data_IF_243959347459
#
_entry.id   IF_243959347459
#
_cell.length_a   1.000
_cell.length_b   1.000
_cell.length_c   1.000
_cell.angle_alpha   90.00
_cell.angle_beta   90.00
_cell.angle_gamma   90.00
#
_symmetry.space_group_name_H-M   'P 1'
#
loop_
_entity.id
_entity.type
_entity.pdbx_description
1 polymer ?
#
# COMPACT_ATOMS: atom_id res chain seq x y z
N UNK A 1 19.19 7.59 -4.46
CA UNK A 1 17.73 7.45 -4.17
C UNK A 1 17.77 5.82 -3.95
N UNK A 2 17.71 4.84 -4.87
CA UNK A 2 17.72 3.38 -4.55
C UNK A 2 18.38 3.09 -3.33
N UNK A 3 19.88 3.32 -3.28
CA UNK A 3 20.42 2.88 -1.80
C UNK A 3 19.59 3.04 -0.75
N UNK A 4 19.29 4.49 -0.79
CA UNK A 4 18.65 4.88 0.43
C UNK A 4 16.92 4.42 0.87
N UNK A 5 16.36 4.09 -0.48
CA UNK A 5 15.37 3.24 -0.05
C UNK A 5 15.75 2.23 0.25
N UNK A 6 16.67 1.14 0.14
CA UNK A 6 16.75 0.17 0.42
C UNK A 6 16.93 0.24 2.01
N UNK A 7 18.12 0.71 2.25
CA UNK A 7 18.85 0.97 3.40
C UNK A 7 17.83 1.45 4.61
N UNK A 8 16.76 1.87 4.26
CA UNK A 8 15.69 2.85 4.99
C UNK A 8 14.29 2.17 5.21
N UNK A 9 14.22 1.07 4.39
CA UNK A 9 13.13 0.63 4.22
C UNK A 9 12.79 -0.64 5.36
N UNK A 10 12.11 -0.69 6.49
CA UNK A 10 11.54 -1.01 7.73
C UNK A 10 11.58 -2.15 7.86
N UNK A 11 11.64 -2.81 9.02
CA UNK A 11 11.84 -4.13 9.84
C UNK A 11 10.06 -4.26 10.12
N UNK A 12 9.32 -5.05 10.01
CA UNK A 12 8.08 -4.85 10.45
C UNK A 12 8.13 -6.36 10.99
N UNK A 13 7.62 -6.77 12.31
CA UNK A 13 7.26 -7.95 13.16
C UNK A 13 5.67 -7.44 12.48
N UNK A 14 5.75 -9.68 12.47
CA UNK A 14 3.97 -9.49 12.49
C UNK A 14 3.83 -10.16 13.64
N UNK A 15 2.77 -9.69 14.22
CA UNK A 15 1.89 -10.30 15.72
C UNK A 15 2.05 -11.99 15.77
N UNK A 16 2.87 -12.09 17.46
CA UNK A 16 2.85 -13.83 17.37
C UNK A 16 1.58 -14.83 17.20
N UNK A 17 1.54 -15.31 16.58
CA UNK A 17 0.55 -16.21 15.98
C UNK A 17 0.05 -15.77 15.03
N UNK A 18 0.34 -14.76 14.29
CA UNK A 18 -0.05 -14.74 13.33
C UNK A 18 -1.00 -15.58 12.00
N UNK A 19 -1.97 -15.69 11.32
CA UNK A 19 -1.93 -16.87 10.74
C UNK A 19 -2.39 -16.02 9.42
N UNK A 20 -2.80 -15.21 9.17
CA UNK A 20 -2.77 -14.68 7.49
C UNK A 20 -1.50 -13.36 7.22
N UNK A 21 -0.51 -13.96 6.41
CA UNK A 21 0.73 -13.63 6.56
C UNK A 21 0.66 -12.97 5.23
N UNK A 22 1.26 -12.07 4.95
CA UNK A 22 1.47 -10.91 3.61
C UNK A 22 1.68 -11.90 2.36
N UNK A 23 1.61 -11.56 1.08
CA UNK A 23 1.72 -11.91 0.20
C UNK A 23 1.51 -11.09 -0.80
N UNK A 24 2.86 -11.21 -1.99
CA UNK A 24 2.72 -10.95 -3.24
C UNK A 24 1.82 -10.68 -3.81
N UNK A 25 1.38 -9.39 -4.93
CA UNK A 25 0.30 -8.62 -5.54
C UNK A 25 0.21 -9.41 -6.91
N UNK A 26 1.10 -9.94 -7.52
CA UNK A 26 1.13 -10.89 -8.36
C UNK A 26 0.17 -12.35 -7.94
N UNK A 27 0.19 -13.10 -7.20
CA UNK A 27 0.51 -14.19 -6.90
C UNK A 27 -1.15 -14.25 -6.44
N UNK A 28 -1.92 -12.80 -5.23
CA UNK A 28 -2.87 -12.26 -5.27
C UNK A 28 -4.15 -12.41 -6.36
N UNK A 29 -3.52 -11.54 -7.54
CA UNK A 29 -4.17 -11.10 -8.40
C UNK A 29 -5.19 -12.64 -9.38
N UNK A 30 -4.16 -13.90 -9.19
CA UNK A 30 -4.09 -14.86 -9.96
C UNK A 30 -5.33 -15.64 -9.27
N UNK A 31 -5.36 -15.36 -7.81
CA UNK A 31 -6.58 -15.58 -7.59
C UNK A 31 -8.06 -15.06 -7.43
N UNK A 32 -8.29 -14.07 -7.98
CA UNK A 32 -9.31 -12.77 -8.11
C UNK A 32 -9.57 -12.24 -9.58
N UNK A 33 -10.57 -12.09 -10.11
CA UNK A 33 -11.12 -11.48 -11.22
C UNK A 33 -11.42 -10.16 -10.74
N UNK A 34 -11.40 -9.34 -11.84
CA UNK A 34 -11.88 -7.59 -11.44
C UNK A 34 -13.11 -7.57 -12.38
N UNK A 35 -14.11 -6.97 -11.57
CA UNK A 35 -15.48 -6.53 -12.11
C UNK A 35 -15.54 -4.88 -12.45
N UNK A 36 -14.36 -4.64 -12.68
CA UNK A 36 -14.39 -3.22 -12.53
C UNK A 36 -14.28 -2.17 -11.45
N UNK A 37 -14.92 -2.61 -10.56
CA UNK A 37 -14.89 -1.94 -8.74
C UNK A 37 -14.70 -2.86 -7.71
N UNK A 38 -14.66 -4.53 -7.88
CA UNK A 38 -14.38 -5.04 -6.80
C UNK A 38 -12.94 -6.04 -7.79
N UNK A 39 -12.15 -6.71 -6.66
CA UNK A 39 -11.22 -7.27 -7.43
C UNK A 39 -12.13 -9.17 -6.49
N UNK A 40 -13.32 -9.52 -7.22
CA UNK A 40 -13.75 -10.67 -6.59
C UNK A 40 -12.52 -11.55 -6.34
N UNK A 41 -13.00 -12.49 -5.21
CA UNK A 41 -12.32 -14.48 -5.16
C UNK A 41 -13.10 -15.17 -6.32
N UNK A 42 -12.18 -15.72 -6.89
CA UNK A 42 -12.87 -17.16 -8.17
C UNK A 42 -13.67 -17.75 -7.28
N UNK A 43 -13.44 -18.39 -5.47
CA UNK A 43 -13.77 -19.06 -5.10
C UNK A 43 -14.59 -18.63 -3.45
N UNK A 44 -15.60 -18.76 -3.42
CA UNK A 44 -16.20 -18.45 -2.37
C UNK A 44 -15.22 -18.40 -1.18
N UNK A 45 -15.20 -17.11 -0.02
CA UNK A 45 -14.26 -16.93 1.19
C UNK A 45 -14.22 -17.75 1.89
N UNK A 46 -15.49 -18.37 2.58
CA UNK A 46 -15.61 -19.63 3.50
C UNK A 46 -14.79 -20.47 3.26
N UNK A 47 -15.21 -21.28 1.86
CA UNK A 47 -14.27 -22.48 1.35
C UNK A 47 -12.63 -22.21 1.42
N UNK A 48 -11.97 -20.67 1.38
CA UNK A 48 -11.23 -20.63 0.91
C UNK A 48 -10.52 -19.88 2.55
N UNK A 49 -11.23 -20.10 3.64
CA UNK A 49 -10.96 -19.94 4.99
C UNK A 49 -10.86 -21.33 4.86
N UNK A 50 -11.75 -21.81 5.19
CA UNK A 50 -11.48 -23.53 5.24
C UNK A 50 -10.09 -24.09 5.03
N UNK A 51 -9.78 -23.92 3.97
CA UNK A 51 -8.71 -24.79 3.37
C UNK A 51 -7.59 -23.35 3.86
N UNK A 52 -6.68 -23.92 4.86
CA UNK A 52 -5.33 -23.24 5.29
C UNK A 52 -4.42 -22.98 4.16
N UNK A 53 -4.27 -23.73 2.90
CA UNK A 53 -3.34 -23.81 2.25
C UNK A 53 -3.54 -22.68 0.96
N UNK A 54 -4.87 -21.85 1.26
CA UNK A 54 -5.66 -21.00 0.25
C UNK A 54 -4.36 -19.94 0.07
N UNK A 55 -4.77 -19.16 -0.48
CA UNK A 55 -3.96 -17.90 -1.02
C UNK A 55 -4.53 -16.68 0.07
N UNK A 56 -5.44 -17.03 0.82
CA UNK A 56 -5.71 -15.93 2.12
C UNK A 56 -4.77 -15.92 3.61
N UNK A 57 -4.25 -17.44 3.42
CA UNK A 57 -3.25 -17.35 4.41
C UNK A 57 -1.78 -16.31 4.22
N UNK A 58 -1.45 -16.53 2.80
CA UNK A 58 0.08 -15.47 2.94
C UNK A 58 1.23 -16.57 2.78
N UNK A 59 2.23 -16.12 2.53
CA UNK A 59 3.51 -16.85 2.76
C UNK A 59 4.18 -16.35 3.67
N UNK A 60 5.02 -16.78 4.43
CA UNK A 60 6.01 -16.50 5.55
C UNK A 60 7.18 -15.56 4.77
N UNK A 61 7.27 -14.47 5.23
CA UNK A 61 7.58 -13.18 4.21
C UNK A 61 8.90 -12.53 3.96
N UNK A 62 9.98 -13.48 4.86
CA UNK A 62 11.16 -13.16 4.84
C UNK A 62 12.17 -13.79 3.36
N UNK A 63 12.35 -12.67 3.13
CA UNK A 63 13.00 -12.84 1.61
C UNK A 63 12.23 -13.06 0.27
N UNK A 64 11.04 -13.45 0.74
CA UNK A 64 9.78 -14.14 -0.35
C UNK A 64 8.76 -13.26 -0.86
N UNK A 65 8.39 -12.45 -0.30
CA UNK A 65 6.88 -11.57 -0.12
C UNK A 65 7.68 -10.36 -0.31
N UNK A 66 7.51 -9.69 -1.68
CA UNK A 66 7.69 -8.36 -1.89
C UNK A 66 7.32 -7.33 -1.17
N UNK A 67 7.55 -6.47 -0.96
CA UNK A 67 7.26 -5.17 0.02
C UNK A 67 7.72 -3.76 -1.77
N UNK A 68 6.33 -3.00 -2.12
CA UNK A 68 6.43 -2.24 -2.85
C UNK A 68 6.97 -0.85 -2.66
N UNK A 69 7.68 -0.44 -3.09
CA UNK A 69 9.00 1.10 -2.57
C UNK A 69 7.74 1.79 -3.38
N UNK A 70 7.45 2.80 -3.18
CA UNK A 70 6.68 3.95 -4.51
C UNK A 70 7.45 5.05 -4.15
N UNK A 71 8.60 5.49 -4.92
CA UNK A 71 9.63 6.46 -4.91
C UNK A 71 9.01 7.94 -5.78
N UNK A 72 8.71 8.65 -5.13
CA UNK A 72 7.95 10.36 -5.84
C UNK A 72 9.27 11.56 -5.39
N UNK A 73 10.11 11.53 -6.76
CA UNK A 73 11.24 12.38 -6.66
C UNK A 73 10.39 14.34 -6.78
N UNK A 74 11.16 15.25 -5.29
CA UNK A 74 10.77 15.95 -5.41
C UNK A 74 11.74 16.72 -6.26
N UNK A 75 11.71 17.09 -7.61
CA UNK A 75 12.12 17.83 -8.76
C UNK A 75 11.89 19.42 -8.23
N UNK A 76 13.21 20.21 -7.50
CA UNK A 76 13.04 21.57 -7.90
C UNK A 76 13.06 22.27 -8.98
N UNK A 77 11.81 23.12 -8.49
CA UNK A 77 11.28 23.95 -10.54
C UNK A 77 12.04 24.67 -10.93
N UNK A 78 13.41 25.19 -9.89
CA UNK A 78 14.86 26.04 -10.88
C UNK A 78 15.55 24.64 -11.73
N UNK A 79 15.39 23.52 -11.87
CA UNK A 79 16.23 22.42 -12.28
C UNK A 79 15.05 22.68 -13.94
N UNK A 80 13.98 22.10 -13.62
CA UNK A 80 12.75 21.87 -14.77
C UNK A 80 13.09 23.52 -15.79
N UNK A 81 13.25 24.45 -15.33
CA UNK A 81 13.25 26.21 -16.06
C UNK A 81 14.71 25.54 -16.71
N UNK A 82 15.90 25.05 -15.69
CA UNK A 82 17.35 25.30 -16.75
C UNK A 82 17.64 24.04 -17.70
N UNK A 83 16.14 22.99 -17.67
CA UNK A 83 16.51 21.91 -19.14
C UNK A 83 15.74 22.53 -19.99
N UNK A 84 14.17 23.09 -19.72
CA UNK A 84 13.55 23.79 -20.62
C UNK A 84 14.49 25.52 -21.41
N UNK A 85 15.61 25.77 -21.16
CA UNK A 85 16.50 27.13 -21.62
C UNK A 85 17.30 26.20 -22.51
N UNK A 86 18.02 25.20 -22.00
CA UNK A 86 18.66 24.42 -22.41
C UNK A 86 18.22 23.55 -23.93
N UNK A 87 16.97 23.38 -23.84
CA UNK A 87 16.35 22.96 -24.99
C UNK A 87 15.64 24.05 -25.92
N UNK A 88 15.77 25.11 -26.23
CA UNK A 88 15.65 25.80 -26.98
C UNK A 88 16.61 25.81 -28.24
N UNK A 89 16.08 25.49 -29.52
CA UNK A 89 16.96 26.19 -30.74
C UNK A 89 16.92 27.38 -30.65
N UNK A 90 18.40 28.19 -30.79
CA UNK A 90 18.22 28.98 -31.32
C UNK A 90 17.57 29.37 -32.76
N UNK A 91 16.50 29.74 -33.07
CA UNK A 91 15.43 30.73 -34.18
C UNK A 91 16.44 31.29 -35.36
N UNK A 92 17.12 30.39 -36.32
CA UNK A 92 18.00 31.67 -37.38
C UNK A 92 16.76 31.64 -38.08
N UNK A 93 16.41 33.55 -38.90
CA UNK A 93 15.67 33.71 -39.63
C UNK A 93 15.86 33.53 -40.64
N UNK A 94 14.82 32.69 -41.58
CA UNK A 94 14.70 32.88 -43.18
C UNK A 94 13.12 33.37 -43.75
N UNK A 95 13.52 33.79 -44.65
CA UNK A 95 12.03 34.39 -45.66
C UNK A 95 11.87 33.88 -46.53
N UNK A 96 10.40 33.78 -47.02
CA UNK A 96 9.69 33.75 -48.17
C UNK A 96 9.59 32.73 -49.27
N UNK A 97 8.65 31.67 -49.42
CA UNK A 97 7.61 32.25 -50.44
C UNK A 97 6.90 30.86 -50.76
N UNK A 98 5.72 31.18 -50.41
CA UNK A 98 4.19 30.34 -51.19
C UNK A 98 4.50 28.62 -51.89
N UNK A 99 3.53 28.11 -51.77
CA UNK A 99 2.24 27.45 -52.62
C UNK A 99 1.42 26.81 -52.00
N UNK A 100 0.43 27.20 -52.90
CA UNK A 100 -1.41 26.40 -52.72
C UNK A 100 -1.83 24.92 -53.34
N UNK A 101 -2.54 24.71 -52.88
CA UNK A 101 -3.37 23.45 -53.36
C UNK A 101 -3.66 22.22 -52.82
N UNK A 102 -4.28 21.89 -51.83
CA UNK A 102 -5.73 21.52 -52.03
C UNK A 102 -5.84 19.81 -52.64
N UNK A 103 -6.69 18.54 -52.02
CA UNK A 103 -7.90 17.95 -52.19
C UNK A 103 -6.64 16.58 -51.88
N UNK A 104 -7.48 15.02 -51.53
CA UNK A 104 -9.10 15.03 -51.11
C UNK A 104 -8.85 13.45 -50.18
N UNK A 105 -9.99 13.26 -49.14
CA UNK A 105 -10.56 12.01 -48.78
C UNK A 105 -10.98 11.45 -50.43
N UNK A 106 -11.34 10.31 -50.22
CA UNK A 106 -13.04 9.61 -49.42
C UNK A 106 -12.86 8.36 -49.16
N UNK A 107 -13.44 8.20 -47.77
CA UNK A 107 -15.00 7.64 -47.06
C UNK A 107 -14.90 6.08 -48.06
N UNK A 108 -14.62 4.72 -46.94
CA UNK A 108 -16.02 4.30 -46.47
C UNK A 108 -15.51 2.62 -45.55
N UNK A 109 -16.33 1.98 -44.97
CA UNK A 109 -17.46 2.26 -44.06
C UNK A 109 -17.48 1.33 -43.06
N UNK A 110 -17.92 1.12 -41.77
CA UNK A 110 -18.60 0.78 -41.13
C UNK A 110 -18.50 -1.09 -40.44
N UNK A 111 -18.17 -1.81 -39.32
CA UNK A 111 -19.09 -1.48 -38.04
C UNK A 111 -18.53 -3.13 -37.10
N UNK A 112 -18.82 -2.91 -35.81
CA UNK A 112 -18.10 -2.90 -34.75
C UNK A 112 -17.77 -4.22 -34.19
N UNK A 113 -16.83 -4.79 -33.59
CA UNK A 113 -16.69 -6.11 -32.61
C UNK A 113 -16.40 -6.04 -31.56
N UNK A 114 -17.18 -6.36 -30.23
CA UNK A 114 -16.70 -6.44 -29.13
C UNK A 114 -15.49 -7.04 -28.77
N UNK A 115 -14.53 -7.02 -27.72
CA UNK A 115 -13.53 -8.07 -27.57
C UNK A 115 -13.21 -7.89 -26.21
N UNK A 116 -13.58 -8.75 -24.94
CA UNK A 116 -13.13 -8.44 -23.57
C UNK A 116 -12.51 -9.66 -23.78
N UNK A 117 -11.05 -9.03 -24.29
CA UNK A 117 -9.53 -9.97 -23.91
C UNK A 117 -7.96 -9.11 -23.60
N UNK A 118 -8.60 -7.77 -23.71
CA UNK A 118 -6.61 -7.09 -24.09
C UNK A 118 -6.18 -6.39 -22.87
N UNK A 119 -6.09 -7.09 -22.05
CA UNK A 119 -5.90 -7.06 -20.36
C UNK A 119 -4.70 -8.21 -20.28
N UNK A 120 -4.68 -9.21 -20.94
CA UNK A 120 -4.03 -10.21 -21.05
C UNK A 120 -3.10 -10.85 -21.93
N UNK A 121 -3.40 -10.11 -23.33
CA UNK A 121 -2.18 -9.96 -24.34
C UNK A 121 -0.88 -8.77 -24.24
N UNK A 122 -1.46 -7.36 -23.08
CA UNK A 122 0.00 -6.46 -22.54
C UNK A 122 0.55 -6.89 -21.70
N UNK A 123 0.46 -8.41 -21.11
CA UNK A 123 1.30 -8.40 -19.89
C UNK A 123 1.77 -10.10 -19.95
N UNK A 124 1.80 -10.86 -21.58
CA UNK A 124 2.63 -12.18 -21.31
C UNK A 124 3.85 -11.83 -22.45
N UNK A 125 3.77 -10.63 -23.76
CA UNK A 125 4.71 -10.68 -24.56
C UNK A 125 5.94 -9.94 -24.25
N UNK A 126 6.25 -9.58 -22.72
CA UNK A 126 7.61 -9.05 -22.83
C UNK A 126 8.93 -9.41 -21.62
N UNK A 127 8.39 -10.84 -20.87
CA UNK A 127 9.60 -11.69 -20.44
C UNK A 127 10.42 -12.34 -21.19
N UNK A 128 10.72 -12.07 -22.47
CA UNK A 128 10.88 -12.98 -23.56
C UNK A 128 12.12 -12.72 -23.90
N UNK A 129 12.53 -11.47 -23.55
CA UNK A 129 13.83 -10.46 -23.87
C UNK A 129 14.32 -9.48 -22.92
N UNK A 130 14.99 -10.85 -21.82
CA UNK A 130 15.97 -10.30 -20.89
C UNK A 130 17.27 -11.31 -20.65
N UNK A 131 17.27 -11.91 -21.86
CA UNK A 131 18.86 -12.65 -21.59
C UNK A 131 19.71 -12.68 -23.16
N UNK A 132 20.38 -11.56 -23.10
CA UNK A 132 21.72 -11.55 -23.89
C UNK A 132 22.51 -10.39 -23.49
N UNK A 133 23.57 -10.50 -22.55
CA UNK A 133 24.74 -9.40 -22.82
C UNK A 133 24.60 -7.97 -22.91
N UNK A 134 25.69 -7.70 -21.96
CA UNK A 134 27.30 -7.25 -22.05
C UNK A 134 28.29 -6.56 -21.07
N UNK A 135 29.12 -7.06 -20.51
CA UNK A 135 29.94 -6.54 -19.75
C UNK A 135 30.86 -4.91 -20.22
N UNK A 136 30.60 -3.66 -19.38
CA UNK A 136 31.87 -2.84 -19.56
C UNK A 136 32.86 -2.66 -18.57
N UNK A 137 33.66 -3.04 -18.68
CA UNK A 137 35.20 -2.53 -18.61
C UNK A 137 34.78 -1.25 -17.21
N UNK A 138 35.96 -1.53 -16.42
CA UNK A 138 35.95 -0.13 -15.48
C UNK A 138 36.95 0.68 -15.95
N UNK A 139 36.69 2.16 -16.22
CA UNK A 139 37.34 3.46 -15.96
C UNK A 139 37.51 3.86 -15.03
N UNK A 140 38.55 4.32 -13.64
CA UNK A 140 38.18 4.98 -12.58
C UNK A 140 38.54 6.49 -12.74
N UNK A 141 37.38 7.05 -12.57
CA UNK A 141 36.96 8.46 -12.90
C UNK A 141 37.00 9.01 -11.36
N UNK A 142 37.81 9.64 -11.21
CA UNK A 142 37.98 10.41 -9.42
C UNK A 142 36.79 10.89 -9.14
N UNK A 143 36.06 10.62 -8.30
CA UNK A 143 34.55 11.15 -7.65
C UNK A 143 35.08 13.02 -7.29
N UNK A 144 34.85 13.64 -7.34
CA UNK A 144 34.69 14.77 -6.39
C UNK A 144 34.09 14.65 -5.57
N UNK A 145 33.71 14.74 -4.23
CA UNK A 145 32.89 14.37 -3.23
C UNK A 145 32.02 16.02 -3.07
N UNK A 146 30.93 15.77 -4.66
CA UNK A 146 29.46 16.71 -4.30
C UNK A 146 28.69 15.96 -3.61
N UNK A 147 27.90 16.14 -2.84
CA UNK A 147 26.83 15.39 -1.52
C UNK A 147 25.89 15.90 -2.84
N UNK A 148 25.19 15.00 -3.66
CA UNK A 148 24.51 14.95 -4.51
C UNK A 148 22.83 15.46 -3.47
N UNK A 149 22.58 16.66 -3.69
CA UNK A 149 21.04 16.87 -2.59
C UNK A 149 20.02 15.76 -3.12
N UNK A 150 19.83 15.14 -2.76
CA UNK A 150 18.43 14.14 -2.62
C UNK A 150 17.15 15.14 -2.06
N UNK A 151 16.06 14.97 -2.66
CA UNK A 151 14.73 14.79 -2.64
C UNK A 151 13.89 14.41 -2.53
N UNK A 152 13.07 13.88 -1.67
CA UNK A 152 11.98 12.78 -2.74
C UNK A 152 11.27 12.44 -1.38
N UNK A 153 10.21 11.54 -1.65
CA UNK A 153 9.75 10.39 -0.42
C UNK A 153 9.28 9.27 -1.34
N UNK A 154 9.21 7.97 -0.35
CA UNK A 154 9.17 6.81 -0.58
C UNK A 154 8.09 5.99 -0.02
N UNK A 155 7.01 5.96 -0.41
CA UNK A 155 6.02 4.75 0.12
C UNK A 155 6.26 3.48 0.69
N UNK A 156 6.13 2.90 1.00
CA UNK A 156 6.36 1.55 1.11
C UNK A 156 5.07 0.13 1.67
N UNK A 157 4.57 0.03 0.78
CA UNK A 157 3.33 -0.72 0.49
C UNK A 157 3.49 -2.05 0.87
N UNK A 158 2.87 -2.43 1.91
CA UNK A 158 2.26 -4.10 2.64
C UNK A 158 1.37 -4.47 2.05
N UNK A 159 1.43 -5.94 1.47
CA UNK A 159 -0.37 -6.34 0.81
C UNK A 159 -0.54 -7.64 1.69
N UNK A 160 -1.80 -7.77 2.51
CA UNK A 160 -2.32 -8.46 3.31
C UNK A 160 -3.83 -9.24 2.01
N UNK A 161 -3.77 -10.65 1.92
CA UNK A 161 -4.45 -10.90 1.24
C UNK A 161 -6.12 -11.35 1.47
N UNK A 162 -5.93 -11.29 3.29
CA UNK A 162 -7.06 -11.64 4.20
C UNK A 162 -7.12 -10.18 5.52
N UNK A 163 -7.67 -9.72 5.80
CA UNK A 163 -7.73 -8.63 7.41
C UNK A 163 -8.79 -9.63 7.87
N UNK A 164 -8.57 -10.23 9.15
CA UNK A 164 -9.57 -11.01 10.20
C UNK A 164 -10.48 -9.77 10.54
N UNK A 165 -11.58 -9.62 11.23
CA UNK A 165 -12.28 -8.57 11.88
C UNK A 165 -11.71 -8.54 12.68
N UNK A 166 -12.83 -8.25 13.57
CA UNK A 166 -12.45 -7.95 15.63
C UNK A 166 -14.03 -9.10 15.99
N UNK A 167 -13.47 -9.98 16.63
CA UNK A 167 -14.61 -10.87 17.76
C UNK A 167 -15.49 -9.73 18.37
N UNK A 168 -16.33 -9.77 18.14
CA UNK A 168 -17.48 -9.22 19.00
C UNK A 168 -18.32 -10.37 19.85
N UNK A 169 -18.59 -9.92 21.13
CA UNK A 169 -20.13 -11.13 21.84
C UNK A 169 -21.09 -10.08 21.40
N UNK A 170 -21.80 -11.44 20.69
CA UNK A 170 -23.23 -11.18 19.84
C UNK A 170 -24.61 -11.64 21.03
N UNK A 171 -25.62 -11.62 21.22
CA UNK A 171 -26.90 -11.62 21.33
C UNK A 171 -27.77 -12.57 20.46
N UNK A 172 -28.21 -13.16 19.60
CA UNK A 172 -29.10 -13.96 18.89
C UNK A 172 -30.15 -13.78 19.85
N UNK A 173 -31.05 -12.70 19.35
CA UNK A 173 -32.82 -12.28 19.24
C UNK A 173 -33.42 -12.93 18.75
N UNK A 174 -33.00 -13.47 17.87
CA UNK A 174 -34.39 -14.41 16.95
C UNK A 174 -34.82 -13.83 15.97
N UNK A 175 -35.85 -12.98 16.18
CA UNK A 175 -36.88 -12.14 15.08
C UNK A 175 -35.93 -11.13 14.79
N UNK A 176 -35.44 -10.36 15.65
CA UNK A 176 -34.32 -9.06 15.77
C UNK A 176 -32.85 -9.42 15.23
N UNK A 177 -32.41 -10.67 15.13
CA UNK A 177 -31.21 -11.12 14.64
C UNK A 177 -30.16 -10.75 15.61
N UNK A 178 -28.65 -10.95 15.35
CA UNK A 178 -27.19 -10.75 16.39
C UNK A 178 -26.89 -10.08 16.88
N UNK A 179 -27.64 -9.53 17.94
CA UNK A 179 -26.92 -8.12 18.84
C UNK A 179 -25.89 -7.74 19.24
N UNK A 180 -24.46 -6.84 18.95
CA UNK A 180 -23.39 -6.79 19.41
C UNK A 180 -24.14 -6.31 21.28
N UNK A 181 -23.62 -6.95 21.82
CA UNK A 181 -23.43 -6.91 23.47
C UNK A 181 -22.11 -6.25 24.04
N UNK A 182 -22.38 -5.46 25.30
CA UNK A 182 -20.77 -5.83 25.66
C UNK A 182 -20.66 -6.93 26.69
N UNK A 183 -18.84 -7.31 26.97
CA UNK A 183 -18.89 -8.14 28.03
C UNK A 183 -19.21 -8.04 28.84
N UNK A 184 -19.27 -8.85 30.33
CA UNK A 184 -20.16 -9.11 31.44
C UNK A 184 -18.69 -9.97 32.29
N UNK A 185 -18.14 -8.91 33.12
CA UNK A 185 -17.16 -9.48 33.54
C UNK A 185 -16.24 -10.37 33.17
N UNK A 186 -16.20 -9.94 31.54
CA UNK A 186 -14.91 -10.61 30.62
C UNK A 186 -15.46 -11.87 29.94
N UNK A 187 -16.83 -12.29 30.37
CA UNK A 187 -17.62 -13.20 29.52
C UNK A 187 -18.88 -12.63 28.68
N UNK A 188 -18.28 -13.14 27.44
CA UNK A 188 -19.82 -13.28 26.69
C UNK A 188 -20.68 -14.11 27.24
N UNK A 189 -22.18 -13.20 27.17
CA UNK A 189 -23.14 -13.54 27.37
C UNK A 189 -23.99 -14.19 26.18
N UNK A 190 -23.67 -15.00 25.24
CA UNK A 190 -23.97 -15.31 23.81
C UNK A 190 -23.28 -16.03 23.06
N UNK A 191 -23.10 -15.47 21.49
CA UNK A 191 -22.20 -16.34 20.85
C UNK A 191 -20.96 -15.36 20.47
N UNK A 192 -20.17 -15.65 19.99
CA UNK A 192 -18.84 -14.74 20.30
C UNK A 192 -19.13 -14.76 18.27
N UNK A 193 -18.86 -13.50 17.33
CA UNK A 193 -18.77 -13.81 16.11
C UNK A 193 -17.93 -12.44 15.88
N UNK A 194 -16.89 -12.91 14.49
CA UNK A 194 -16.48 -12.01 14.01
C UNK A 194 -17.12 -10.69 12.86
N UNK A 195 -17.03 -9.89 12.72
CA UNK A 195 -17.00 -8.81 11.76
C UNK A 195 -15.79 -7.67 11.62
N UNK A 196 -15.53 -7.11 10.40
CA UNK A 196 -15.10 -6.54 9.41
C UNK A 196 -14.38 -7.03 8.75
N UNK A 197 -14.37 -8.58 8.75
CA UNK A 197 -13.04 -9.25 7.97
C UNK A 197 -13.32 -8.75 6.24
N UNK A 198 -11.91 -8.53 5.71
CA UNK A 198 -12.12 -8.59 4.29
C UNK A 198 -10.82 -8.94 3.50
N UNK A 199 -10.96 -9.20 2.19
CA UNK A 199 -10.17 -9.35 1.27
C UNK A 199 -9.27 -8.47 0.60
N UNK A 200 -7.81 -8.80 1.02
CA UNK A 200 -7.17 -7.69 0.19
C UNK A 200 -7.13 -6.93 1.40
N UNK A 201 -6.16 -6.39 1.90
CA UNK A 201 -5.45 -5.35 2.83
C UNK A 201 -4.72 -4.15 2.53
N UNK A 202 -4.17 -3.14 2.48
CA UNK A 202 -3.09 -2.16 2.15
C UNK A 202 -2.82 -1.14 3.32
N UNK A 203 -1.77 -1.76 3.96
CA UNK A 203 -0.48 -1.13 4.90
C UNK A 203 0.20 -0.09 4.37
N UNK A 204 0.88 0.77 5.28
CA UNK A 204 2.05 1.54 4.45
C UNK A 204 2.79 2.50 5.48
N UNK A 205 4.21 2.22 4.99
CA UNK A 205 4.62 3.56 5.73
C UNK A 205 5.42 4.30 4.72
N UNK A 206 5.60 5.77 5.19
CA UNK A 206 6.09 6.65 4.05
C UNK A 206 7.55 7.50 4.55
N UNK A 207 8.58 7.45 3.96
CA UNK A 207 9.66 8.36 4.84
C UNK A 207 9.85 9.57 3.99
N UNK A 208 10.30 10.41 4.37
CA UNK A 208 10.54 11.90 3.55
C UNK A 208 12.15 12.32 3.61
N UNK A 209 13.12 12.60 2.48
CA UNK A 209 14.00 12.63 2.12
C UNK A 209 14.55 13.60 1.59
N UNK A 210 15.33 14.88 2.40
CA UNK A 210 15.31 16.16 1.74
C UNK A 210 17.13 16.68 2.29
N UNK A 211 17.89 17.00 0.86
CA UNK A 211 19.15 17.01 1.40
C UNK A 211 20.14 16.31 2.28
N UNK A 212 20.16 14.94 2.40
CA UNK A 212 20.58 14.37 3.75
C UNK A 212 20.46 12.99 3.27
N UNK A 213 21.21 11.98 3.93
CA UNK A 213 21.13 10.41 3.52
C UNK A 213 20.39 10.13 4.50
N UNK A 214 19.39 10.36 5.69
CA UNK A 214 18.55 10.38 6.51
C UNK A 214 17.31 10.62 6.10
N UNK A 215 15.82 10.17 6.49
CA UNK A 215 14.56 10.73 6.44
C UNK A 215 14.76 11.52 7.45
N UNK A 216 14.00 12.59 7.02
CA UNK A 216 13.33 13.60 7.58
C UNK A 216 12.40 13.60 8.36
N UNK A 217 11.29 12.94 7.76
CA UNK A 217 10.10 12.55 8.49
C UNK A 217 9.73 11.33 8.07
N UNK A 218 8.74 10.43 9.36
CA UNK A 218 7.93 9.54 8.90
C UNK A 218 6.79 9.59 9.10
N UNK A 219 5.81 8.81 8.45
CA UNK A 219 4.32 8.68 8.76
C UNK A 219 3.98 6.59 8.53
N UNK A 220 3.58 7.09 9.47
CA UNK A 220 3.09 4.79 9.91
C UNK A 220 1.08 5.36 9.23
N UNK A 221 0.72 4.30 8.47
CA UNK A 221 -0.34 4.16 8.62
C UNK A 221 -1.02 3.01 9.73
N UNK A 222 -2.04 3.07 10.39
CA UNK A 222 -2.52 1.73 11.16
C UNK A 222 -4.65 2.36 10.79
N UNK A 223 -5.00 1.33 9.93
CA UNK A 223 -5.99 1.66 9.32
C UNK A 223 -6.33 2.95 8.89
N UNK A 224 -7.44 3.73 9.41
CA UNK A 224 -8.19 4.81 9.29
C UNK A 224 -7.16 5.78 10.27
N UNK A 225 -6.71 5.71 10.35
CA UNK A 225 -5.35 6.80 11.74
C UNK A 225 -4.07 6.63 10.85
N UNK A 226 -2.98 7.50 11.41
CA UNK A 226 -1.69 7.66 11.36
C UNK A 226 -1.27 8.77 12.19
N UNK A 227 0.17 8.65 12.19
CA UNK A 227 0.99 9.29 12.93
C UNK A 227 2.52 9.99 12.47
N UNK A 228 3.01 11.07 12.48
CA UNK A 228 3.99 11.90 11.65
C UNK A 228 5.24 11.67 13.16
N UNK A 229 6.15 11.59 12.40
CA UNK A 229 7.32 11.27 13.25
C UNK A 229 8.42 12.10 12.50
N UNK A 230 9.24 12.78 13.68
CA UNK A 230 10.40 13.59 12.95
C UNK A 230 11.70 12.25 13.28
N UNK A 231 12.50 12.50 12.31
CA UNK A 231 13.64 11.73 12.60
C UNK A 231 15.15 12.67 13.91
N UNK A 232 15.86 11.84 14.69
CA UNK A 232 16.38 12.21 15.67
C UNK A 232 17.84 11.69 15.25
N UNK A 233 18.68 12.93 14.40
CA UNK A 233 20.03 11.72 13.91
C UNK A 233 20.72 11.64 15.55
N UNK A 234 20.89 11.91 16.76
CA UNK A 234 21.54 12.02 17.72
C UNK A 234 21.31 10.66 18.19
N UNK A 235 20.13 10.39 18.67
CA UNK A 235 19.59 9.01 19.44
C UNK A 235 19.30 7.84 18.24
N UNK A 236 19.50 8.37 16.69
CA UNK A 236 19.10 6.80 15.86
C UNK A 236 17.70 6.24 15.81
N UNK A 237 16.32 7.51 16.48
CA UNK A 237 15.09 7.10 16.86
C UNK A 237 14.47 8.49 15.62
N UNK A 238 13.39 7.80 15.34
CA UNK A 238 11.97 8.94 15.04
C UNK A 238 11.28 9.58 16.39
N UNK A 239 10.79 10.56 16.81
CA UNK A 239 10.01 10.82 17.72
C UNK A 239 8.68 11.30 17.06
N UNK A 240 7.67 11.10 17.92
CA UNK A 240 6.49 11.73 17.53
C UNK A 240 5.77 13.43 17.43
N UNK A 241 5.38 13.53 16.12
CA UNK A 241 5.28 15.04 15.94
C UNK A 241 3.63 15.11 16.33
N UNK A 242 2.90 14.39 15.35
CA UNK A 242 1.57 15.00 15.39
C UNK A 242 1.00 13.44 15.23
N UNK A 243 -0.45 13.43 15.07
CA UNK A 243 -1.29 12.53 14.67
C UNK A 243 -2.40 12.75 13.37
N UNK A 244 -2.83 12.06 12.37
CA UNK A 244 -4.01 12.31 11.58
C UNK A 244 -4.90 11.34 12.21
N UNK A 245 -6.44 12.07 12.53
CA UNK A 245 -7.43 11.52 12.90
C UNK A 245 -8.68 11.99 11.93
N UNK A 246 -9.17 10.97 11.11
CA UNK A 246 -10.22 11.47 10.17
C UNK A 246 -11.56 11.72 11.58
N UNK A 247 -12.22 12.87 10.60
CA UNK A 247 -13.59 13.00 11.54
C UNK A 247 -14.36 11.76 11.99
N UNK A 248 -15.03 11.60 13.10
CA UNK A 248 -16.00 10.62 13.12
C UNK A 248 -15.57 9.59 14.17
N UNK A 249 -14.63 9.98 14.65
CA UNK A 249 -13.52 8.60 15.14
C UNK A 249 -14.41 8.05 16.84
N UNK A 250 -14.26 6.97 17.38
CA UNK A 250 -15.34 6.80 18.54
C UNK A 250 -13.97 6.51 19.55
N UNK A 251 -12.85 6.02 19.28
CA UNK A 251 -11.88 6.38 20.20
C UNK A 251 -10.63 7.10 19.88
N UNK A 252 -9.79 7.65 19.93
CA UNK A 252 -8.52 8.47 19.95
C UNK A 252 -7.49 7.24 20.07
N UNK A 253 -6.89 6.89 18.96
CA UNK A 253 -5.47 6.47 19.42
C UNK A 253 -4.18 6.82 20.02
N UNK A 254 -3.50 6.26 20.51
CA UNK A 254 -2.23 6.49 21.30
C UNK A 254 -1.09 5.95 20.57
N UNK A 255 -0.23 6.55 19.83
CA UNK A 255 0.73 6.71 19.23
C UNK A 255 1.85 5.91 19.97
N UNK A 256 2.94 5.82 20.33
CA UNK A 256 3.95 5.77 21.10
C UNK A 256 4.85 7.04 20.57
N UNK A 257 6.15 7.20 21.37
CA UNK A 257 6.93 8.60 21.53
C UNK A 257 7.42 8.53 20.37
N UNK A 258 8.18 7.19 20.44
CA UNK A 258 9.50 6.60 19.83
C UNK A 258 9.37 5.75 18.96
N UNK A 259 10.06 5.99 17.55
CA UNK A 259 10.36 4.31 16.68
C UNK A 259 12.07 4.26 16.84
N UNK A 260 12.22 3.07 17.00
CA UNK A 260 13.56 2.44 17.15
C UNK A 260 13.87 2.06 15.57
N UNK A 261 15.26 2.13 15.42
CA UNK A 261 15.69 1.23 14.30
C UNK A 261 16.51 0.12 14.47
N UNK A 262 16.76 -1.00 13.52
CA UNK A 262 17.19 -1.85 13.56
C UNK A 262 18.12 -1.52 12.68
N UNK A 263 19.61 -1.97 13.14
CA UNK A 263 21.36 -1.53 12.27
C UNK A 263 20.77 0.00 11.43
N UNK A 264 20.71 0.78 12.65
CA UNK A 264 20.63 2.45 12.51
C UNK A 264 19.51 2.89 11.87
N UNK A 265 19.17 2.41 10.36
CA UNK A 265 18.60 2.49 9.22
C UNK A 265 17.07 2.17 8.75
N UNK A 266 17.27 1.03 9.79
CA UNK A 266 15.71 0.34 9.55
C UNK A 266 14.50 0.61 10.64
N UNK A 267 13.33 1.47 10.37
CA UNK A 267 12.47 1.31 11.47
C UNK A 267 11.81 0.34 11.54
N UNK A 268 11.47 -0.10 13.06
CA UNK A 268 10.61 -1.34 13.74
C UNK A 268 9.37 -0.68 13.77
N UNK A 269 8.56 -1.96 12.46
CA UNK A 269 6.94 -1.67 13.38
C UNK A 269 6.54 -2.76 13.64
N UNK A 270 5.21 -2.64 13.95
CA UNK A 270 4.79 -3.94 14.29
C UNK A 270 3.42 -4.26 13.49
N UNK A 271 3.40 -5.22 12.77
CA UNK A 271 1.71 -5.44 12.25
C UNK A 271 0.95 -6.06 13.21
N UNK A 272 -0.60 -5.44 13.20
CA UNK A 272 -1.11 -6.21 14.39
C UNK A 272 -2.14 -7.56 14.20
N UNK A 273 -2.37 -8.38 15.16
CA UNK A 273 -2.69 -9.63 14.76
C UNK A 273 -4.69 -9.30 13.96
N UNK A 274 -4.17 -10.17 12.93
CA UNK A 274 -5.56 -10.38 12.13
C UNK A 274 -5.71 -9.55 11.51
N UNK A 275 -6.19 -7.53 11.84
CA UNK A 275 -5.97 -6.62 11.26
C UNK A 275 -5.32 -5.72 10.87
N UNK A 276 -4.20 -6.25 10.90
CA UNK A 276 -2.83 -5.92 10.30
C UNK A 276 -1.97 -4.60 10.69
N UNK A 277 -3.04 -3.87 10.82
CA UNK A 277 -2.59 -2.07 11.40
C UNK A 277 -0.98 -2.27 12.26
N UNK A 278 0.05 -1.08 11.30
CA UNK A 278 0.67 -0.88 11.61
C UNK A 278 0.88 -0.44 12.84
N UNK A 279 1.73 -0.54 13.46
CA UNK A 279 2.05 0.42 14.93
C UNK A 279 3.74 0.00 15.41
N UNK A 280 3.78 1.23 15.93
CA UNK A 280 5.18 1.40 16.16
C UNK A 280 5.46 1.16 17.38
N UNK A 281 5.14 0.34 18.07
CA UNK A 281 5.64 -0.25 19.50
C UNK A 281 4.97 -1.36 19.49
N UNK A 282 5.38 -2.57 20.24
CA UNK A 282 4.49 -3.74 20.53
C UNK A 282 3.60 -3.93 21.51
N UNK A 283 2.48 -4.37 21.29
CA UNK A 283 2.14 -4.19 22.94
C UNK A 283 0.13 -4.36 22.38
N UNK A 284 -0.55 -3.46 22.97
CA UNK A 284 -1.76 -3.46 23.38
C UNK A 284 -2.20 -2.05 22.48
N UNK A 285 -2.92 -2.01 21.66
CA UNK A 285 -3.11 -0.07 21.24
C UNK A 285 -4.49 -0.32 20.64
N UNK A 286 -5.43 0.81 20.84
CA UNK A 286 -6.80 1.09 21.05
C UNK A 286 -7.08 1.04 19.53
N UNK A 287 -7.70 0.15 19.09
CA UNK A 287 -8.80 -0.36 17.76
C UNK A 287 -9.70 1.00 17.46
N UNK A 288 -9.59 1.92 16.23
CA UNK A 288 -10.33 2.59 16.43
C UNK A 288 -11.67 2.30 15.57
N UNK A 289 -11.83 1.86 15.17
CA UNK A 289 -13.58 1.46 14.21
C UNK A 289 -14.64 1.17 15.29
N UNK A 290 -13.76 0.72 16.28
CA UNK A 290 -15.06 -0.06 17.49
C UNK A 290 -14.51 -0.27 18.97
N UNK A 291 -15.18 0.64 19.62
CA UNK A 291 -15.15 0.97 20.78
C UNK A 291 -14.91 -0.22 21.65
N UNK A 292 -13.44 -0.17 22.70
CA UNK A 292 -12.98 -1.64 23.34
C UNK A 292 -12.74 -2.69 22.66
N UNK A 293 -12.07 -2.68 21.81
CA UNK A 293 -11.68 -3.29 21.02
C UNK A 293 -9.70 -3.02 20.91
N UNK A 294 -8.96 -3.73 20.48
CA UNK A 294 -7.65 -3.56 20.86
C UNK A 294 -7.01 -4.70 19.51
N UNK A 295 -6.00 -4.11 18.82
CA UNK A 295 -4.57 -4.30 18.18
C UNK A 295 -4.19 -4.73 19.19
N UNK A 296 -3.61 -6.39 18.95
CA UNK A 296 -2.44 -6.85 19.26
C UNK A 296 -0.93 -6.99 18.58
N UNK A 297 -0.23 -6.77 18.76
CA UNK A 297 0.87 -6.72 18.33
C UNK A 297 2.22 -6.99 19.24
N UNK A 298 3.24 -7.69 17.92
CA UNK A 298 4.59 -8.43 19.25
C UNK A 298 5.34 -8.60 18.51
N UNK A 299 6.59 -9.33 18.79
CA UNK A 299 7.68 -9.69 18.61
C UNK A 299 7.57 -11.24 17.80
N UNK A 300 6.52 -11.33 16.68
CA UNK A 300 6.35 -13.10 15.87
C UNK A 300 7.47 -12.85 14.97
N UNK A 301 6.78 -13.33 13.95
CA UNK A 301 7.70 -13.51 12.49
C UNK A 301 7.95 -11.50 12.10
N UNK A 302 9.47 -11.55 12.11
CA UNK A 302 10.08 -10.93 11.40
C UNK A 302 10.31 -11.18 9.84
N UNK A 303 10.00 -9.52 8.95
CA UNK A 303 9.60 -9.25 7.48
C UNK A 303 10.79 -8.05 7.69
N UNK A 304 11.69 -8.70 7.24
CA UNK A 304 13.15 -7.30 6.77
C UNK A 304 12.67 -7.63 5.44
N UNK A 305 11.69 -6.27 4.93
CA UNK A 305 11.33 -5.47 3.65
C UNK A 305 12.58 -5.08 2.78
N UNK A 306 13.64 -5.73 2.90
CA UNK A 306 14.87 -5.27 2.23
C UNK A 306 15.32 -6.07 1.49
N UNK A 307 15.07 -7.03 2.04
CA UNK A 307 15.07 -8.56 1.68
C UNK A 307 14.33 -8.95 -0.04
N UNK A 308 13.23 -8.01 0.29
CA UNK A 308 12.60 -8.80 -1.41
C UNK A 308 11.68 -7.23 -1.26
N UNK A 309 12.61 -6.45 -1.73
CA UNK A 309 12.15 -4.98 -2.03
C UNK A 309 11.74 -4.86 -3.70
N UNK A 310 10.60 -4.22 -4.01
CA UNK A 310 9.79 -3.66 -5.51
C UNK A 310 10.04 -2.18 -4.88
N UNK A 311 10.90 -1.77 -6.35
CA UNK A 311 10.95 -0.26 -6.49
C UNK A 311 9.72 -0.13 -7.31
N UNK A 312 8.94 1.03 -6.96
CA UNK A 312 8.28 1.28 -8.24
C UNK A 312 8.60 3.00 -8.36
N UNK A 313 9.30 3.94 -9.53
CA UNK A 313 9.54 4.78 -9.92
C UNK A 313 8.63 5.78 -10.31
N UNK A 314 7.96 6.81 -9.67
CA UNK A 314 7.02 7.21 -10.48
C UNK A 314 7.82 8.40 -11.35
N UNK A 315 8.54 7.78 -12.15
CA UNK A 315 8.75 8.50 -13.54
C UNK A 315 8.16 9.23 -14.83
N UNK A 316 8.19 10.18 -15.27
CA UNK A 316 7.44 10.42 -16.40
C UNK A 316 7.65 9.82 -17.61
N UNK A 317 8.33 8.64 -17.67
CA UNK A 317 8.43 7.65 -19.06
C UNK A 317 8.33 6.15 -18.47
N UNK A 318 8.36 5.89 -17.13
CA UNK A 318 8.02 4.30 -16.90
C UNK A 318 6.73 3.93 -16.08
N UNK A 319 6.15 3.03 -16.51
CA UNK A 319 4.39 2.85 -16.73
C UNK A 319 4.48 1.67 -15.54
N UNK A 320 3.98 2.51 -14.43
CA UNK A 320 3.60 1.63 -13.11
C UNK A 320 2.88 0.41 -12.90
N UNK A 321 2.68 -0.48 -12.99
CA UNK A 321 1.87 -1.69 -12.61
C UNK A 321 0.88 -1.79 -12.86
N UNK A 322 -0.07 -2.01 -13.58
CA UNK A 322 -1.52 -2.07 -13.62
C UNK A 322 -2.50 -1.76 -12.76
N UNK A 323 -2.11 -2.78 -11.68
CA UNK A 323 -2.28 -2.65 -10.35
C UNK A 323 -2.41 -1.66 -9.37
N UNK A 324 -1.34 -1.10 -9.37
CA UNK A 324 -1.06 0.30 -8.80
C UNK A 324 -2.48 1.32 -9.76
N UNK A 325 -2.47 1.52 -10.42
CA UNK A 325 -3.59 2.48 -11.12
C UNK A 325 -4.94 1.95 -11.11
N UNK A 326 -5.37 0.95 -10.29
CA UNK A 326 -6.72 0.05 -9.84
C UNK A 326 -7.53 1.28 -8.90
N UNK A 327 -8.60 1.76 -9.28
CA UNK A 327 -9.06 2.79 -8.45
C UNK A 327 -10.29 1.94 -7.71
N UNK A 328 -10.57 0.85 -7.77
CA UNK A 328 -11.82 -0.15 -7.30
C UNK A 328 -11.50 -0.46 -5.82
N UNK A 329 -12.01 -1.33 -5.20
CA UNK A 329 -11.66 -2.29 -3.56
C UNK A 329 -11.71 -3.44 -4.16
N UNK A 330 -9.96 -3.53 -3.24
CA UNK A 330 -9.46 -4.40 -3.05
C UNK A 330 -10.09 -5.95 -2.48
N UNK A 331 -10.86 -6.61 -2.74
CA UNK A 331 -11.54 -7.70 -2.27
C UNK A 331 -13.03 -8.13 -2.74
N UNK A 332 -13.45 -8.60 -2.14
CA UNK A 332 -15.20 -8.85 -2.84
C UNK A 332 -15.78 -7.62 -1.78
N UNK A 333 -17.63 -7.53 -1.81
CA UNK A 333 -18.07 -6.50 -1.67
C UNK A 333 -18.64 -7.12 -0.38
N UNK A 334 -19.47 -6.18 0.36
CA UNK A 334 -19.74 -6.45 1.71
C UNK A 334 -21.32 -7.66 1.79
N UNK A 335 -20.98 -8.43 2.53
CA UNK A 335 -21.66 -9.12 3.33
C UNK A 335 -22.59 -10.09 4.20
N UNK A 336 -23.06 -10.68 4.68
CA UNK A 336 -23.56 -11.21 6.11
C UNK A 336 -23.91 -10.11 7.08
N UNK A 337 -24.52 -9.23 6.27
CA UNK A 337 -24.67 -8.19 7.22
C UNK A 337 -25.98 -7.76 7.89
N UNK A 338 -25.57 -6.95 9.14
CA UNK A 338 -27.39 -7.16 10.06
C UNK A 338 -28.18 -6.86 9.38
N UNK A 339 -29.61 -6.91 9.55
CA UNK A 339 -30.77 -6.29 8.87
C UNK A 339 -31.21 -5.21 8.92
N UNK A 340 -30.69 -4.46 9.82
CA UNK A 340 -30.94 -2.92 10.51
C UNK A 340 -29.52 -1.76 9.83
N UNK A 341 -28.56 -2.89 8.60
CA UNK A 341 -27.27 -2.06 7.40
C UNK A 341 -28.20 -1.08 7.00
N UNK A 342 -29.36 -1.72 6.75
CA UNK A 342 -30.51 -0.18 5.93
C UNK A 342 -30.71 1.00 6.56
N UNK A 343 -30.75 0.84 7.91
CA UNK A 343 -31.12 2.09 9.11
C UNK A 343 -29.86 2.53 9.47
N UNK A 344 -28.31 2.52 8.77
CA UNK A 344 -27.35 2.91 8.91
C UNK A 344 -26.40 2.31 9.76
N UNK A 345 -26.84 1.08 10.10
CA UNK A 345 -26.09 0.50 11.40
C UNK A 345 -25.33 -1.13 10.28
N UNK A 346 -24.27 -0.30 9.81
CA UNK A 346 -23.32 -0.89 8.49
C UNK A 346 -22.45 -1.86 9.88
N UNK A 347 -22.68 -3.39 10.18
CA UNK A 347 -22.32 -4.31 10.86
C UNK A 347 -22.51 -5.18 9.84
N UNK A 348 -21.32 -5.78 9.41
CA UNK A 348 -21.31 -7.40 8.84
C UNK A 348 -19.78 -8.09 8.69
N UNK A 349 -19.75 -9.50 8.86
CA UNK A 349 -19.03 -10.37 9.21
C UNK A 349 -17.97 -9.95 8.02
N UNK A 350 -18.24 -9.54 7.02
CA UNK A 350 -17.47 -9.25 6.07
C UNK A 350 -17.51 -7.90 5.23
N UNK A 351 -16.74 -7.00 5.33
CA UNK A 351 -16.97 -5.95 4.82
C UNK A 351 -15.77 -5.54 3.50
N UNK A 352 -16.56 -4.31 3.08
CA UNK A 352 -15.70 -3.97 1.86
C UNK A 352 -14.54 -3.96 1.72
N UNK A 353 -13.41 -4.58 1.22
CA UNK A 353 -11.83 -3.91 1.31
C UNK A 353 -11.32 -2.67 0.67
N UNK A 354 -10.34 -2.60 0.96
CA UNK A 354 -9.87 -1.15 0.60
C UNK A 354 -9.81 -1.33 -0.38
N UNK A 355 -9.77 0.94 -0.33
CA UNK A 355 -9.57 1.34 -2.17
C UNK A 355 -8.19 1.14 -2.71
N UNK A 356 -7.97 1.24 -3.95
CA UNK A 356 -6.92 1.28 -4.69
C UNK A 356 -5.80 1.94 -3.87
N UNK A 357 -4.76 2.25 -4.37
CA UNK A 357 -3.49 2.95 -4.04
C UNK A 357 -4.19 4.49 -4.53
N UNK A 358 -4.46 4.74 -5.84
CA UNK A 358 -4.74 6.11 -6.18
C UNK A 358 -5.73 6.72 -5.64
N UNK A 359 -6.69 6.12 -4.79
CA UNK A 359 -7.69 6.63 -3.93
C UNK A 359 -7.41 7.41 -2.32
N UNK A 360 -6.01 6.87 -2.15
CA UNK A 360 -5.87 7.33 -0.44
C UNK A 360 -4.89 8.62 -1.16
N UNK A 361 -4.67 9.21 0.76
CA UNK A 361 -4.10 10.75 -0.08
C UNK A 361 -2.78 10.41 0.52
N UNK A 362 -1.89 10.82 -0.40
CA UNK A 362 -0.29 10.78 0.25
C UNK A 362 0.35 11.83 1.37
N UNK A 363 0.84 11.02 2.31
CA UNK A 363 1.34 11.91 3.38
C UNK A 363 2.38 13.11 3.12
N UNK A 364 3.19 13.53 2.36
CA UNK A 364 4.42 13.47 2.03
C UNK A 364 3.59 14.45 0.63
N UNK A 365 4.30 15.83 0.65
CA UNK A 365 4.41 16.74 -0.70
C UNK A 365 5.73 16.91 -0.79
N UNK A 366 5.81 17.03 -2.35
CA UNK A 366 6.78 17.84 -2.89
C UNK A 366 5.91 19.54 -3.52
#
# INVERSE_FOLDING_TARGET
VRRLVRDWAPLVWLAPGERFLPLGVTEFLDNVQSDQYYLRTRIDVESLLQNRSSFLYGRRPAGTVPVYALVKNCISKDTRLRTARNNTPMLKAFEERNAFTLLQDPFLTQRPTNSINDLRAQIISREQMRQAATVPRFEKVREENGCQKVHFHVTYWMFYPFSEGKTICVLDLGFFGSWPIPTIAGMCIGTLKEYGSHIGDWEHMSLYFKDNEYPLAMYVSAHDVGAFYQYDPRNGTFVYERQETRKGLFQKPTFPEKVYTAGDSHPILFSARGSHGLWTAPGKHKFVRVPRLYDESGFGTAWPTWKRLELLLEEDNEPLPGWMTFKGKWGNPSSNCHPLARLGFNICEFVDGPTGIPMKKFNFRC
#
